data_IF_042210187587
#
_entry.id   IF_042210187587
#
_cell.length_a   1.000
_cell.length_b   1.000
_cell.length_c   1.000
_cell.angle_alpha   90.00
_cell.angle_beta   90.00
_cell.angle_gamma   90.00
#
_symmetry.space_group_name_H-M   'P 1'
#
loop_
_entity.id
_entity.type
_entity.pdbx_description
1 polymer ?
#
# COMPACT_ATOMS: atom_id res chain seq x y z
N UNK A 1 23.12 6.29 22.85
CA UNK A 1 21.71 6.47 22.51
C UNK A 1 20.70 7.40 21.98
N UNK A 2 20.82 9.03 22.61
CA UNK A 2 20.78 9.44 22.35
C UNK A 2 20.58 10.12 20.81
N UNK A 3 22.27 10.06 20.44
CA UNK A 3 22.70 10.39 18.61
C UNK A 3 22.08 9.66 17.75
N UNK A 4 21.37 8.50 18.36
CA UNK A 4 20.89 8.03 17.14
C UNK A 4 19.64 8.04 17.33
N UNK A 5 18.74 8.81 18.17
CA UNK A 5 17.68 9.30 18.30
C UNK A 5 17.00 10.54 17.19
N UNK A 6 18.33 11.05 17.80
CA UNK A 6 18.27 12.53 17.11
C UNK A 6 18.19 12.39 15.75
N UNK A 7 19.71 11.67 14.91
CA UNK A 7 19.46 11.20 13.63
C UNK A 7 18.43 10.30 12.93
N UNK A 8 18.08 9.65 13.50
CA UNK A 8 16.49 9.25 13.26
C UNK A 8 15.57 10.42 13.18
N UNK A 9 14.96 10.85 14.14
CA UNK A 9 13.80 12.37 14.37
C UNK A 9 14.05 12.80 12.94
N UNK A 10 15.82 13.22 12.58
CA UNK A 10 16.37 14.48 11.79
C UNK A 10 15.50 13.80 10.47
N UNK A 11 16.29 12.56 10.08
CA UNK A 11 15.87 11.89 9.10
C UNK A 11 14.40 11.59 8.66
N UNK A 12 13.60 11.26 9.73
CA UNK A 12 11.78 11.17 9.10
C UNK A 12 11.37 12.38 9.09
N UNK A 13 11.94 13.78 9.92
CA UNK A 13 11.56 14.86 9.30
C UNK A 13 11.92 15.04 7.61
N UNK A 14 13.07 15.54 7.60
CA UNK A 14 13.69 15.55 6.19
C UNK A 14 12.63 14.69 5.10
N UNK A 15 12.71 13.04 5.29
CA UNK A 15 11.65 12.11 4.57
C UNK A 15 10.19 12.62 4.15
N UNK A 16 9.41 13.26 5.58
CA UNK A 16 8.19 13.87 5.75
C UNK A 16 7.86 15.00 4.77
N UNK A 17 9.31 16.17 4.70
CA UNK A 17 9.11 17.09 4.12
C UNK A 17 9.16 16.66 2.33
N UNK A 18 9.74 15.37 1.84
CA UNK A 18 10.22 15.76 0.80
C UNK A 18 8.69 14.58 0.40
N UNK A 19 8.17 13.96 0.68
CA UNK A 19 7.20 12.90 0.44
C UNK A 19 5.85 13.33 0.76
N UNK A 20 5.87 15.02 1.61
CA UNK A 20 4.45 15.09 1.90
C UNK A 20 3.66 14.50 3.41
N UNK A 21 4.30 13.22 3.71
CA UNK A 21 3.96 12.58 4.89
C UNK A 21 3.58 13.48 5.88
N UNK A 22 2.98 12.98 6.85
CA UNK A 22 2.70 13.46 8.44
C UNK A 22 3.72 13.08 8.89
N UNK A 23 3.63 11.97 8.90
CA UNK A 23 4.78 10.86 9.80
C UNK A 23 5.71 9.68 8.58
N UNK A 24 7.38 9.58 9.28
CA UNK A 24 7.52 8.37 8.77
C UNK A 24 8.26 7.03 9.56
N UNK A 25 8.13 6.19 9.41
CA UNK A 25 8.54 4.90 10.01
C UNK A 25 9.52 4.45 9.31
N UNK A 26 11.17 4.44 10.47
CA UNK A 26 12.06 4.00 9.93
C UNK A 26 12.39 2.64 10.49
N UNK A 27 11.18 2.09 10.63
CA UNK A 27 11.19 0.42 11.11
C UNK A 27 11.51 -0.67 10.04
N UNK A 28 10.82 -0.55 9.00
CA UNK A 28 11.12 -1.54 7.96
C UNK A 28 12.44 -1.65 7.17
N UNK A 29 13.58 -2.63 6.93
CA UNK A 29 14.41 -2.56 7.17
C UNK A 29 14.91 -2.96 5.15
N UNK A 30 13.41 -2.98 4.77
CA UNK A 30 13.21 -3.47 3.07
C UNK A 30 12.39 -2.59 2.44
N UNK A 31 12.51 -2.61 1.01
CA UNK A 31 11.10 -2.03 0.63
C UNK A 31 9.97 -2.84 0.73
N UNK A 32 10.26 -4.50 0.33
CA UNK A 32 8.99 -5.04 0.61
C UNK A 32 8.44 -5.10 2.50
N UNK A 33 9.69 -5.10 3.45
CA UNK A 33 8.71 -4.71 4.41
C UNK A 33 8.30 -3.53 4.90
N UNK A 34 8.52 -2.68 4.00
CA UNK A 34 7.24 -1.50 4.07
C UNK A 34 6.41 -1.38 3.26
N UNK A 35 6.18 -2.27 2.12
CA UNK A 35 4.87 -2.80 1.52
C UNK A 35 3.64 -3.16 2.67
N UNK A 36 4.52 -4.13 3.50
CA UNK A 36 3.67 -4.47 4.42
C UNK A 36 3.50 -4.30 5.77
N UNK A 37 4.34 -3.28 5.83
CA UNK A 37 3.93 -2.22 7.06
C UNK A 37 2.75 -1.47 6.52
N UNK A 38 3.02 -0.86 5.35
CA UNK A 38 1.60 0.12 5.07
C UNK A 38 0.69 -0.74 4.82
N UNK A 39 0.40 -1.78 4.50
CA UNK A 39 -0.88 -2.69 4.07
C UNK A 39 -1.36 -2.88 5.45
N UNK A 40 -0.44 -3.55 6.66
CA UNK A 40 -1.11 -3.60 7.84
C UNK A 40 -1.65 -2.27 8.85
N UNK A 41 -1.02 -1.44 8.13
CA UNK A 41 -1.47 0.22 8.76
C UNK A 41 -2.45 0.71 8.47
N UNK A 42 -3.03 0.52 6.85
CA UNK A 42 -4.26 0.29 6.08
C UNK A 42 -5.59 -0.55 6.84
N UNK A 43 -4.78 -1.53 6.84
CA UNK A 43 -5.87 -2.87 7.13
C UNK A 43 -5.99 -2.54 8.65
N UNK A 44 -5.45 -2.05 10.26
CA UNK A 44 -5.26 -1.70 11.29
C UNK A 44 -6.23 -0.02 11.18
N UNK A 45 -6.56 0.36 10.03
CA UNK A 45 -7.04 2.05 10.09
C UNK A 45 -8.46 1.77 9.93
N UNK A 46 -9.16 0.80 9.15
CA UNK A 46 -9.96 -0.12 8.36
C UNK A 46 -10.93 -0.71 9.78
N UNK A 47 -9.77 -1.45 10.24
CA UNK A 47 -10.43 -2.44 12.10
C UNK A 47 -10.86 -1.40 12.75
N UNK A 48 -10.10 -0.10 13.18
CA UNK A 48 -10.40 0.83 13.98
C UNK A 48 -12.01 1.36 13.57
N UNK A 49 -12.24 1.59 12.40
CA UNK A 49 -13.46 1.94 12.07
C UNK A 49 -15.07 1.44 11.78
N UNK A 50 -14.54 -0.01 12.46
CA UNK A 50 -15.29 -0.77 12.13
C UNK A 50 -15.35 -1.25 10.50
N UNK A 51 -14.49 -1.44 9.79
CA UNK A 51 -14.72 -1.38 8.45
C UNK A 51 -13.51 -2.52 8.04
N UNK A 52 -13.27 -3.84 9.16
CA UNK A 52 -12.43 -4.75 8.72
C UNK A 52 -12.85 -5.76 7.70
N UNK A 53 -14.40 -5.69 7.28
CA UNK A 53 -14.27 -6.53 6.24
C UNK A 53 -13.84 -6.17 4.95
N UNK A 54 -12.99 -4.94 5.04
CA UNK A 54 -12.30 -4.67 3.74
C UNK A 54 -11.10 -5.40 3.45
N UNK A 55 -10.89 -6.03 2.49
CA UNK A 55 -9.74 -6.85 2.58
C UNK A 55 -9.05 -7.40 1.06
N UNK A 56 -9.91 -6.15 0.08
CA UNK A 56 -9.46 -6.41 -1.54
C UNK A 56 -8.51 -5.26 -1.39
N UNK A 57 -6.84 -5.94 -2.13
CA UNK A 57 -5.84 -5.37 -2.63
C UNK A 57 -6.08 -5.28 -3.98
N UNK A 58 -6.38 -3.94 -4.64
CA UNK A 58 -6.06 -4.16 -6.41
C UNK A 58 -3.95 -3.80 -6.76
N UNK A 59 -3.90 -4.75 -8.09
CA UNK A 59 -2.83 -3.87 -8.09
C UNK A 59 -2.64 -4.41 -9.33
N UNK A 60 -1.98 -3.22 -10.28
CA UNK A 60 -1.69 -3.68 -11.68
C UNK A 60 -0.70 -4.38 -12.19
N UNK A 61 -1.11 -5.18 -12.89
CA UNK A 61 -0.03 -6.52 -13.50
C UNK A 61 1.31 -5.80 -14.11
N UNK A 62 1.23 -4.76 -13.99
CA UNK A 62 2.88 -4.40 -14.10
C UNK A 62 3.34 -4.15 -12.68
N UNK A 63 2.64 -3.83 -12.07
CA UNK A 63 3.56 -4.12 -10.55
C UNK A 63 4.50 -4.95 -10.20
N UNK A 64 5.23 -4.51 -9.67
CA UNK A 64 6.76 -5.31 -8.72
C UNK A 64 6.16 -6.81 -8.08
N UNK A 65 7.06 -7.56 -8.28
CA UNK A 65 6.49 -8.66 -7.56
C UNK A 65 6.39 -8.94 -5.93
N UNK A 66 7.09 -7.83 -5.32
CA UNK A 66 6.78 -7.89 -4.29
C UNK A 66 5.12 -7.62 -3.35
N UNK A 67 4.74 -6.26 -4.71
CA UNK A 67 3.09 -5.92 -4.23
C UNK A 67 2.39 -7.21 -3.98
N UNK A 68 2.23 -8.62 -4.95
CA UNK A 68 1.16 -9.24 -4.45
C UNK A 68 1.63 -10.06 -3.00
N UNK A 69 2.95 -10.32 -3.26
CA UNK A 69 3.62 -11.08 -2.58
C UNK A 69 3.27 -10.27 -0.54
N UNK A 70 3.20 -9.11 -0.57
CA UNK A 70 3.19 -8.25 0.52
C UNK A 70 1.79 -8.23 0.70
N UNK A 71 1.21 -7.86 -0.03
CA UNK A 71 -0.51 -7.60 0.20
C UNK A 71 -1.16 -9.26 1.19
N UNK A 72 -0.92 -10.41 -0.20
CA UNK A 72 -1.03 -11.82 0.54
C UNK A 72 -0.61 -11.97 1.92
N UNK A 73 0.46 -12.05 2.38
CA UNK A 73 1.09 -11.50 3.60
C UNK A 73 0.17 -11.23 4.80
N UNK A 74 -0.22 -9.47 4.27
CA UNK A 74 -0.92 -8.84 4.97
C UNK A 74 -2.28 -9.51 4.71
N UNK A 75 -2.91 -10.53 4.69
CA UNK A 75 -4.05 -11.30 4.46
C UNK A 75 -5.08 -10.66 3.80
N UNK A 76 -4.78 -9.96 2.22
CA UNK A 76 -6.10 -9.21 1.55
C UNK A 76 -5.90 -10.06 0.67
N UNK A 77 -6.75 -9.90 -0.29
CA UNK A 77 -7.51 -10.77 -1.21
C UNK A 77 -6.99 -10.39 -2.34
N UNK A 78 -5.99 -10.55 -3.05
CA UNK A 78 -5.17 -9.30 -4.46
C UNK A 78 -6.28 -9.88 -5.97
N UNK A 79 -6.59 -8.75 -6.09
CA UNK A 79 -7.37 -8.72 -7.41
C UNK A 79 -6.28 -7.48 -8.58
N UNK A 80 -5.80 -8.44 -9.32
CA UNK A 80 -4.95 -8.22 -10.63
C UNK A 80 -6.08 -6.94 -11.77
N UNK A 81 -5.25 -5.52 -11.35
CA UNK A 81 -6.17 -4.81 -12.70
C UNK A 81 -4.95 -4.47 -14.10
N UNK A 82 -6.09 -4.94 -15.56
CA UNK A 82 -5.63 -5.25 -15.99
C UNK A 82 -4.66 -3.25 -16.50
N UNK A 83 -3.52 -3.85 -17.85
CA UNK A 83 -2.89 -2.05 -18.22
C UNK A 83 -3.30 -2.47 -19.71
N UNK A 84 -3.59 -0.83 -20.30
CA UNK A 84 -3.61 -0.82 -21.47
C UNK A 84 -2.58 -1.19 -22.47
N UNK A 85 -2.98 -1.87 -23.30
CA UNK A 85 -1.63 -2.87 -24.34
C UNK A 85 -0.80 -1.94 -25.31
N UNK A 86 -2.13 -0.66 -25.36
CA UNK A 86 -0.85 0.26 -26.27
C UNK A 86 -0.33 0.60 -25.86
N UNK A 87 -0.60 1.49 -24.24
CA UNK A 87 0.05 2.80 -23.66
C UNK A 87 1.19 1.87 -22.41
N UNK A 88 0.79 0.68 -21.95
CA UNK A 88 1.63 0.29 -20.88
C UNK A 88 0.77 0.89 -19.71
N UNK A 89 0.28 1.56 -19.31
CA UNK A 89 -0.50 2.18 -18.19
C UNK A 89 -1.65 1.19 -17.63
N UNK A 90 -2.16 1.78 -16.86
CA UNK A 90 -3.30 1.12 -15.77
C UNK A 90 -4.57 1.23 -16.59
N UNK A 91 -5.41 0.15 -16.82
CA UNK A 91 -6.68 0.05 -17.79
C UNK A 91 -7.64 0.90 -16.63
N UNK A 92 -7.61 2.17 -17.11
CA UNK A 92 -8.87 2.53 -15.97
C UNK A 92 -10.03 2.42 -16.44
N UNK A 93 -10.70 1.50 -17.34
CA UNK A 93 -11.91 0.74 -17.27
C UNK A 93 -11.94 -0.42 -16.59
N UNK A 94 -10.89 -1.40 -16.50
CA UNK A 94 -10.96 -2.35 -16.23
C UNK A 94 -11.07 -2.10 -14.29
N UNK A 95 -9.78 -1.10 -14.42
CA UNK A 95 -9.95 -0.79 -12.68
C UNK A 95 -11.19 0.00 -11.88
N UNK A 96 -12.00 1.07 -13.23
CA UNK A 96 -13.11 1.01 -12.20
C UNK A 96 -14.36 0.00 -11.91
N UNK A 97 -14.50 -0.97 -13.28
CA UNK A 97 -15.63 -2.30 -12.97
C UNK A 97 -14.45 -3.04 -11.58
N UNK A 98 -13.44 -3.50 -11.73
CA UNK A 98 -12.99 -3.79 -10.36
C UNK A 98 -13.06 -3.67 -8.93
N UNK A 99 -13.08 -2.07 -9.25
CA UNK A 99 -13.83 -0.98 -7.86
C UNK A 99 -15.25 -1.71 -7.67
N UNK A 100 -15.87 -1.58 -9.05
CA UNK A 100 -17.82 -1.36 -8.57
C UNK A 100 -17.66 -2.85 -8.12
N UNK A 101 -17.23 -4.12 -8.92
CA UNK A 101 -17.47 -5.57 -8.21
C UNK A 101 -16.86 -5.66 -7.17
N UNK A 102 -15.94 -5.13 -6.21
CA UNK A 102 -15.33 -5.22 -4.48
C UNK A 102 -15.90 -3.47 -4.28
N UNK A 103 -16.62 -3.14 -4.56
CA UNK A 103 -17.22 -1.68 -3.90
C UNK A 103 -17.15 -1.76 -2.22
N UNK A 104 -17.80 -2.90 -1.75
CA UNK A 104 -17.81 -3.03 -0.16
C UNK A 104 -16.75 -3.73 0.68
N UNK A 105 -15.40 -3.91 -0.34
CA UNK A 105 -14.67 -4.87 0.28
C UNK A 105 -13.37 -4.41 -0.20
N UNK A 106 -13.40 -3.01 -1.11
CA UNK A 106 -11.88 -2.50 -1.47
C UNK A 106 -11.51 -2.05 -0.02
N UNK A 107 -10.29 -2.64 0.16
CA UNK A 107 -9.03 -1.91 0.72
C UNK A 107 -8.56 -0.65 0.77
N UNK A 108 -7.63 -1.20 -0.22
CA UNK A 108 -6.05 -0.61 -0.91
C UNK A 108 -5.86 -1.07 -2.65
N UNK A 109 -5.26 0.14 -3.12
CA UNK A 109 -4.96 -0.12 -4.24
C UNK A 109 -3.12 -0.14 -4.42
N UNK A 110 -2.29 -0.29 -4.89
CA UNK A 110 -1.02 -0.40 -4.61
C UNK A 110 -0.66 0.18 -5.75
N UNK A 111 -0.09 1.15 -6.48
CA UNK A 111 0.45 1.73 -7.87
C UNK A 111 2.46 2.14 -7.19
#
# INVERSE_FOLDING_TARGET
>A
VSGYHELIEDLNKDLSEITGFAAVSAQPNSGATGEYAGLLTIKRYLESKGEGHRNVCLIPKSAHGTNPASAAMAGMKVVVVNNDDSTGNVDMDDLKAKIAKHADSVAAFMV
#
